data_IF_002888332079
#
_entry.id   IF_002888332079
#
_cell.length_a   1.000
_cell.length_b   1.000
_cell.length_c   1.000
_cell.angle_alpha   90.00
_cell.angle_beta   90.00
_cell.angle_gamma   90.00
#
_symmetry.space_group_name_H-M   'P 1'
#
loop_
_entity.id
_entity.type
_entity.pdbx_description
1 polymer ?
#
# COMPACT_ATOMS: atom_id res chain seq x y z
N UNK A 1 -24.26 -21.06 46.78
CA UNK A 1 -23.46 -20.67 45.46
C UNK A 1 -23.71 -18.50 45.43
N UNK A 2 -23.09 -18.10 45.73
CA UNK A 2 -23.28 -16.30 45.35
C UNK A 2 -22.94 -16.32 43.71
N UNK A 3 -24.39 -16.26 43.30
CA UNK A 3 -23.84 -16.33 41.94
C UNK A 3 -23.21 -15.15 41.21
N UNK A 4 -21.78 -14.71 40.79
CA UNK A 4 -21.21 -13.69 39.84
C UNK A 4 -21.43 -13.64 38.65
N UNK A 5 -21.89 -12.42 38.08
CA UNK A 5 -22.55 -11.91 37.49
C UNK A 5 -21.87 -10.63 36.91
N UNK A 6 -22.31 -10.33 35.36
CA UNK A 6 -21.86 -9.15 34.45
C UNK A 6 -22.32 -8.59 34.53
N UNK A 7 -22.09 -7.06 34.05
CA UNK A 7 -22.38 -6.02 33.57
C UNK A 7 -22.21 -5.67 32.55
N UNK A 8 -20.91 -5.83 32.27
CA UNK A 8 -20.51 -5.32 30.56
C UNK A 8 -19.91 -6.88 29.87
N UNK A 9 -20.17 -6.61 28.10
CA UNK A 9 -19.33 -7.18 27.76
C UNK A 9 -19.18 -7.03 26.54
N UNK A 10 -18.11 -7.43 25.96
CA UNK A 10 -17.01 -7.21 25.12
C UNK A 10 -17.84 -8.02 23.30
N UNK A 11 -18.62 -8.86 23.63
CA UNK A 11 -18.90 -9.45 22.74
C UNK A 11 -20.89 -9.37 22.27
N UNK A 12 -21.36 -9.12 20.99
CA UNK A 12 -22.80 -8.61 20.50
C UNK A 12 -23.35 -7.36 21.59
N UNK A 13 -22.11 -6.61 21.72
CA UNK A 13 -22.75 -5.68 22.35
C UNK A 13 -23.79 -4.92 21.95
N UNK A 14 -23.78 -4.97 20.49
CA UNK A 14 -25.41 -4.39 20.01
C UNK A 14 -26.55 -4.58 19.61
N UNK A 15 -26.61 -6.41 20.72
CA UNK A 15 -27.90 -6.76 21.39
C UNK A 15 -27.85 -6.97 22.20
N UNK A 16 -27.08 -6.54 23.52
CA UNK A 16 -26.78 -6.55 25.32
C UNK A 16 -26.86 -4.77 25.20
N UNK A 17 -27.13 -3.86 24.21
CA UNK A 17 -26.91 -2.61 24.55
C UNK A 17 -28.63 -2.34 24.89
N UNK A 18 -29.61 -2.92 24.73
CA UNK A 18 -30.57 -2.65 24.49
C UNK A 18 -31.61 -3.76 26.30
N UNK A 19 -30.92 -4.50 26.89
CA UNK A 19 -31.10 -4.76 28.19
C UNK A 19 -30.32 -4.68 29.88
N UNK A 20 -31.22 -4.76 31.01
CA UNK A 20 -30.50 -4.13 31.73
C UNK A 20 -30.10 -5.45 32.91
N UNK A 21 -30.18 -5.95 32.41
CA UNK A 21 -30.76 -7.71 32.79
C UNK A 21 -29.10 -7.85 33.56
N UNK A 22 -28.75 -8.66 34.63
CA UNK A 22 -27.18 -8.90 35.08
C UNK A 22 -27.33 -10.19 34.71
N UNK A 23 -26.52 -10.52 33.59
CA UNK A 23 -26.23 -12.05 33.18
C UNK A 23 -25.11 -13.18 34.14
N UNK A 24 -25.58 -14.28 34.25
CA UNK A 24 -24.54 -15.10 35.10
C UNK A 24 -23.57 -15.40 34.44
N UNK A 25 -22.32 -15.34 35.22
CA UNK A 25 -20.71 -15.78 34.31
C UNK A 25 -20.49 -16.86 35.26
N UNK A 26 -19.60 -17.92 34.93
CA UNK A 26 -18.56 -18.79 35.12
C UNK A 26 -17.16 -18.23 34.81
N UNK A 27 -16.30 -19.09 35.22
CA UNK A 27 -15.06 -18.39 35.47
C UNK A 27 -14.38 -20.05 35.00
N UNK A 28 -13.43 -19.94 33.89
CA UNK A 28 -13.18 -21.63 33.15
C UNK A 28 -11.87 -21.20 32.55
N UNK A 29 -10.73 -21.47 32.79
CA UNK A 29 -9.67 -21.65 32.47
C UNK A 29 -8.84 -19.72 32.67
N UNK A 30 -9.44 -18.97 34.02
CA UNK A 30 -9.42 -17.70 33.89
C UNK A 30 -9.74 -16.63 33.28
N UNK A 31 -10.73 -17.53 31.92
CA UNK A 31 -11.97 -16.58 31.19
C UNK A 31 -13.13 -16.49 31.85
N UNK A 32 -13.79 -15.18 31.79
CA UNK A 32 -14.87 -14.81 32.22
C UNK A 32 -16.12 -15.35 31.25
N UNK A 33 -16.81 -16.21 31.32
CA UNK A 33 -17.73 -16.40 30.31
C UNK A 33 -19.25 -16.61 30.77
N UNK A 34 -19.61 -15.19 30.19
CA UNK A 34 -21.02 -15.15 30.71
C UNK A 34 -22.41 -16.08 29.54
N UNK A 35 -22.84 -16.75 30.49
CA UNK A 35 -24.17 -17.23 29.67
C UNK A 35 -25.47 -16.39 29.48
N UNK A 36 -25.66 -16.10 28.24
CA UNK A 36 -26.71 -15.19 27.82
C UNK A 36 -27.61 -16.37 27.34
N UNK A 37 -29.03 -15.58 28.33
CA UNK A 37 -30.50 -16.47 27.36
C UNK A 37 -31.03 -16.37 25.90
N UNK A 38 -31.32 -17.30 24.91
CA UNK A 38 -31.40 -17.26 24.26
C UNK A 38 -32.81 -15.80 23.92
N UNK A 39 -33.73 -15.44 24.44
CA UNK A 39 -34.63 -14.66 24.85
C UNK A 39 -34.51 -13.44 24.27
N UNK A 40 -32.97 -13.28 24.45
CA UNK A 40 -32.49 -11.55 24.14
C UNK A 40 -32.00 -11.31 22.55
N UNK A 41 -32.13 -12.61 21.81
CA UNK A 41 -32.45 -12.41 20.53
C UNK A 41 -33.61 -12.48 19.87
N UNK A 42 -33.84 -11.16 18.90
CA UNK A 42 -35.32 -11.14 18.77
C UNK A 42 -35.13 -11.80 17.32
N UNK A 43 -35.80 -12.91 17.03
CA UNK A 43 -36.07 -13.02 15.43
C UNK A 43 -36.36 -12.04 14.69
N UNK A 44 -35.53 -11.56 13.47
CA UNK A 44 -36.11 -10.72 12.68
C UNK A 44 -36.01 -11.60 11.20
N UNK A 45 -37.42 -11.23 10.93
CA UNK A 45 -37.48 -12.05 9.24
C UNK A 45 -36.65 -11.33 8.29
N UNK A 46 -35.24 -12.09 8.05
CA UNK A 46 -34.62 -11.68 7.23
C UNK A 46 -35.27 -12.12 5.81
N UNK A 47 -35.12 -10.77 4.43
CA UNK A 47 -35.42 -11.32 3.25
C UNK A 47 -34.56 -11.88 2.82
N UNK A 48 -35.10 -13.07 1.80
CA UNK A 48 -34.52 -13.69 0.86
C UNK A 48 -33.73 -13.29 0.12
N UNK A 49 -32.66 -13.70 -0.31
CA UNK A 49 -31.72 -12.98 -1.50
C UNK A 49 -32.79 -12.56 -2.67
N UNK A 50 -33.38 -11.73 -3.47
CA UNK A 50 -33.54 -11.81 -4.71
C UNK A 50 -32.81 -11.67 -5.59
N UNK A 51 -33.05 -12.70 -6.82
CA UNK A 51 -32.66 -13.70 -7.48
C UNK A 51 -32.23 -12.83 -8.78
N UNK A 52 -32.80 -12.07 -8.81
CA UNK A 52 -32.16 -10.78 -10.05
C UNK A 52 -31.45 -10.02 -9.61
N UNK A 53 -30.94 -10.19 -8.42
CA UNK A 53 -30.01 -8.77 -7.96
C UNK A 53 -29.01 -9.89 -8.26
N UNK A 54 -28.17 -9.84 -9.43
CA UNK A 54 -27.15 -10.34 -10.14
C UNK A 54 -25.99 -9.42 -10.53
N UNK A 55 -24.51 -9.91 -10.28
CA UNK A 55 -24.07 -8.71 -10.86
C UNK A 55 -23.65 -8.45 -12.18
N UNK A 56 -24.20 -10.27 -13.22
CA UNK A 56 -23.58 -9.82 -14.39
C UNK A 56 -24.79 -9.34 -15.32
N UNK A 57 -25.81 -9.46 -14.83
CA UNK A 57 -26.90 -8.17 -15.99
C UNK A 57 -27.05 -6.72 -15.02
N UNK A 58 -27.24 -5.70 -16.06
CA UNK A 58 -27.65 -4.31 -15.97
C UNK A 58 -28.89 -4.26 -14.33
N UNK A 59 -29.75 -5.24 -14.86
CA UNK A 59 -31.19 -4.83 -14.23
C UNK A 59 -30.66 -5.22 -12.52
N UNK A 60 -29.74 -6.16 -12.52
CA UNK A 60 -29.65 -6.60 -11.47
C UNK A 60 -27.91 -5.91 -10.44
N UNK A 61 -27.07 -5.20 -11.14
CA UNK A 61 -26.56 -4.37 -10.62
C UNK A 61 -27.32 -2.77 -10.32
N UNK A 62 -28.25 -2.77 -10.66
CA UNK A 62 -29.41 -1.46 -10.73
C UNK A 62 -29.86 -1.64 -9.46
N UNK A 63 -30.39 -3.00 -9.17
CA UNK A 63 -31.20 -3.57 -7.84
C UNK A 63 -30.02 -3.70 -6.76
N UNK A 64 -28.94 -3.71 -6.87
CA UNK A 64 -27.77 -3.76 -5.90
C UNK A 64 -27.26 -2.56 -5.49
N UNK A 65 -27.21 -1.56 -6.34
CA UNK A 65 -26.90 -0.11 -6.20
C UNK A 65 -28.30 0.55 -5.40
N UNK A 66 -29.60 0.14 -5.46
CA UNK A 66 -30.90 1.06 -5.10
C UNK A 66 -30.78 0.30 -3.84
N UNK A 67 -30.70 -1.08 -3.08
CA UNK A 67 -30.57 -1.87 -1.97
C UNK A 67 -29.35 -1.05 -1.50
N UNK A 68 -28.06 -1.03 -2.07
CA UNK A 68 -26.76 -0.85 -0.53
C UNK A 68 -26.55 0.68 -0.73
N UNK A 69 -27.07 1.35 -1.76
CA UNK A 69 -26.74 2.96 -1.63
C UNK A 69 -25.36 3.07 -2.48
N UNK A 70 -24.70 1.59 -3.03
CA UNK A 70 -23.12 1.88 -3.13
C UNK A 70 -22.99 1.61 -4.85
N UNK A 71 -22.24 2.67 -5.00
CA UNK A 71 -21.97 3.17 -6.41
C UNK A 71 -21.19 2.27 -6.74
N UNK A 72 -21.36 2.00 -8.32
CA UNK A 72 -20.54 1.11 -8.73
C UNK A 72 -19.14 1.05 -9.27
N UNK A 73 -18.39 0.03 -9.12
CA UNK A 73 -16.47 -0.11 -9.33
C UNK A 73 -16.52 0.40 -10.44
N UNK A 74 -15.41 1.17 -10.69
CA UNK A 74 -15.10 1.24 -12.51
C UNK A 74 -14.81 -0.37 -12.82
N UNK A 75 -14.45 -0.75 -14.22
CA UNK A 75 -14.41 -1.98 -14.87
C UNK A 75 -12.60 -2.21 -14.55
N UNK A 76 -11.88 -2.79 -14.49
CA UNK A 76 -10.37 -2.71 -13.87
C UNK A 76 -10.00 -2.83 -15.70
N UNK A 77 -9.25 -1.53 -16.03
CA UNK A 77 -8.99 -1.36 -17.02
C UNK A 77 -7.74 -2.50 -17.52
N UNK A 78 -7.77 -3.79 -17.24
CA UNK A 78 -6.47 -4.87 -17.45
C UNK A 78 -5.76 -4.82 -19.13
N UNK A 79 -6.24 -4.06 -20.32
CA UNK A 79 -5.77 -3.51 -21.28
C UNK A 79 -4.55 -3.04 -21.43
N UNK A 80 -4.37 -2.01 -19.59
CA UNK A 80 -3.08 -0.89 -19.51
C UNK A 80 -1.90 -2.12 -19.53
N UNK A 81 -2.56 -3.25 -18.44
CA UNK A 81 -1.54 -4.16 -18.03
C UNK A 81 -1.11 -5.31 -18.68
N UNK A 82 -1.24 -4.86 -20.22
CA UNK A 82 -0.84 -5.99 -21.64
C UNK A 82 0.06 -6.95 -21.38
N UNK A 83 0.17 -8.11 -21.83
CA UNK A 83 0.40 -9.01 -21.32
C UNK A 83 2.44 -9.25 -21.52
N UNK A 84 2.56 -8.56 -21.97
CA UNK A 84 4.02 -8.44 -22.61
C UNK A 84 4.47 -7.88 -21.29
N UNK A 85 4.11 -7.11 -20.27
CA UNK A 85 4.91 -7.43 -18.84
C UNK A 85 4.08 -8.10 -17.75
N UNK A 86 5.01 -9.51 -18.31
CA UNK A 86 4.78 -10.51 -17.25
C UNK A 86 5.14 -10.08 -15.85
N UNK A 87 4.85 -10.90 -14.86
CA UNK A 87 5.69 -10.90 -13.34
C UNK A 87 7.24 -11.40 -13.80
N UNK A 88 7.18 -12.23 -14.55
CA UNK A 88 8.08 -12.92 -14.34
C UNK A 88 9.33 -12.40 -15.18
N UNK A 89 9.10 -11.20 -15.94
CA UNK A 89 10.21 -10.24 -16.61
C UNK A 89 10.45 -9.06 -15.78
N UNK A 90 9.63 -8.90 -14.21
CA UNK A 90 9.90 -7.72 -13.70
C UNK A 90 10.67 -8.38 -12.33
N UNK A 91 10.80 -9.51 -12.01
CA UNK A 91 11.50 -9.86 -10.97
C UNK A 91 12.67 -9.66 -10.48
N UNK A 92 12.58 -8.63 -9.59
CA UNK A 92 14.09 -8.23 -8.72
C UNK A 92 14.12 -7.09 -8.41
N UNK A 93 12.51 -6.24 -8.54
CA UNK A 93 12.43 -4.59 -8.56
C UNK A 93 11.64 -4.51 -7.71
N UNK A 94 11.00 -5.96 -6.64
CA UNK A 94 9.58 -5.54 -5.91
C UNK A 94 8.66 -5.06 -6.70
N UNK A 95 8.30 -5.68 -8.15
CA UNK A 95 7.47 -5.48 -9.17
C UNK A 95 6.48 -7.24 -8.80
N UNK A 96 5.75 -7.25 -8.12
CA UNK A 96 5.09 -8.38 -7.52
C UNK A 96 3.77 -8.14 -8.51
N UNK A 97 2.89 -9.94 -8.17
CA UNK A 97 1.74 -9.57 -9.21
C UNK A 97 0.94 -8.33 -8.55
N UNK A 98 1.38 -8.31 -6.87
CA UNK A 98 0.14 -7.12 -6.36
C UNK A 98 0.55 -5.65 -6.78
N UNK A 99 1.65 -5.31 -7.68
CA UNK A 99 1.96 -4.11 -8.02
C UNK A 99 1.31 -4.40 -9.46
N UNK A 100 1.14 -5.15 -10.31
CA UNK A 100 0.20 -4.96 -11.57
C UNK A 100 -1.09 -4.91 -11.74
N UNK A 101 -1.56 -5.85 -10.43
CA UNK A 101 -3.53 -6.01 -10.22
C UNK A 101 -3.42 -4.86 -9.81
N UNK A 102 -3.01 -4.14 -8.62
CA UNK A 102 -3.36 -2.38 -8.21
C UNK A 102 -2.80 -1.71 -8.86
N UNK A 103 -1.68 -1.66 -10.26
CA UNK A 103 -1.88 -0.70 -11.07
C UNK A 103 -3.07 -0.44 -11.93
N UNK A 104 -3.88 -1.05 -12.29
CA UNK A 104 -5.07 -1.25 -12.63
C UNK A 104 -6.61 0.02 -11.81
N UNK A 105 -5.98 -0.59 -10.66
CA UNK A 105 -7.65 -0.11 -9.66
C UNK A 105 -6.78 1.64 -9.16
N UNK A 106 -5.13 1.68 -9.50
CA UNK A 106 -4.38 2.98 -9.17
C UNK A 106 -5.34 4.09 -10.33
N UNK A 107 -5.17 3.74 -11.66
CA UNK A 107 -5.42 3.88 -12.54
C UNK A 107 -7.42 4.51 -12.59
N UNK A 108 -8.06 3.55 -12.25
CA UNK A 108 -9.54 3.97 -11.91
C UNK A 108 -9.56 4.87 -10.90
N UNK A 109 -8.56 4.87 -9.72
CA UNK A 109 -8.99 5.65 -8.55
C UNK A 109 -8.68 7.07 -8.95
N UNK A 110 -7.27 7.29 -10.07
CA UNK A 110 -7.09 8.68 -10.38
C UNK A 110 -7.89 9.27 -11.78
N UNK A 111 -9.05 8.22 -12.35
CA UNK A 111 -9.94 8.59 -13.21
C UNK A 111 -9.21 8.31 -14.90
N UNK A 112 -8.15 8.02 -14.90
CA UNK A 112 -7.64 7.93 -16.17
C UNK A 112 -7.24 9.08 -16.46
N UNK A 113 -6.56 10.39 -15.39
CA UNK A 113 -5.86 11.10 -15.84
C UNK A 113 -4.66 11.07 -14.49
N UNK A 114 -3.03 11.84 -15.45
CA UNK A 114 -2.32 12.07 -14.99
C UNK A 114 -2.26 12.89 -13.09
N UNK A 115 -1.85 12.42 -12.52
CA UNK A 115 -1.64 13.32 -10.75
C UNK A 115 -1.15 14.41 -10.82
N UNK A 116 -0.51 14.17 -12.06
CA UNK A 116 0.90 15.67 -11.30
C UNK A 116 -0.09 16.85 -12.88
N UNK A 117 -0.17 16.54 -14.24
CA UNK A 117 -0.53 17.36 -14.94
C UNK A 117 -2.13 17.25 -15.51
N UNK A 118 -2.75 16.17 -15.02
CA UNK A 118 -4.21 15.98 -15.19
C UNK A 118 -4.40 15.94 -17.07
N UNK A 119 -3.43 15.63 -17.46
CA UNK A 119 -3.56 15.08 -19.34
C UNK A 119 -4.41 13.87 -18.73
N UNK A 120 -5.17 13.37 -20.05
CA UNK A 120 -5.34 12.00 -19.76
C UNK A 120 -4.51 11.03 -20.29
N UNK A 121 -4.78 9.59 -19.69
CA UNK A 121 -3.46 8.42 -19.81
C UNK A 121 -4.27 7.44 -20.70
N UNK A 122 -3.58 6.94 -21.15
CA UNK A 122 -4.04 5.57 -21.83
C UNK A 122 -3.09 4.81 -21.89
N UNK A 123 -3.19 3.53 -22.65
CA UNK A 123 -1.91 2.25 -22.44
C UNK A 123 -0.58 2.70 -22.63
N UNK A 124 -0.35 3.87 -23.66
CA UNK A 124 1.27 4.32 -23.93
C UNK A 124 1.67 5.04 -23.62
N UNK A 125 1.11 6.21 -22.86
CA UNK A 125 1.55 7.24 -22.56
C UNK A 125 1.77 7.12 -20.87
N UNK A 126 1.22 6.22 -19.87
CA UNK A 126 0.73 6.00 -18.89
C UNK A 126 2.07 4.78 -18.13
N UNK A 127 2.42 5.21 -16.68
CA UNK A 127 3.57 4.61 -16.28
C UNK A 127 2.88 4.71 -14.61
N UNK A 128 3.36 4.05 -13.78
CA UNK A 128 3.03 3.29 -12.47
C UNK A 128 3.61 3.95 -11.44
N UNK A 129 3.79 5.45 -10.99
CA UNK A 129 4.88 5.28 -9.72
C UNK A 129 4.61 5.16 -8.59
N UNK A 130 5.49 4.60 -8.13
CA UNK A 130 5.39 4.86 -6.44
C UNK A 130 5.94 5.81 -5.68
N UNK A 131 4.64 6.15 -4.94
CA UNK A 131 4.76 7.49 -4.32
C UNK A 131 5.99 7.73 -3.28
N UNK A 132 6.17 6.53 -2.71
CA UNK A 132 6.90 6.13 -1.66
C UNK A 132 7.97 4.71 -1.64
N UNK A 133 8.87 4.57 -2.53
CA UNK A 133 9.82 3.35 -2.95
C UNK A 133 10.41 2.23 -1.77
N UNK A 134 10.20 2.92 -0.76
CA UNK A 134 11.04 2.50 0.37
C UNK A 134 10.47 1.84 1.20
N UNK A 135 8.68 1.98 1.26
CA UNK A 135 8.02 1.58 2.08
C UNK A 135 8.12 -0.52 2.56
N UNK A 136 7.90 -0.70 3.33
CA UNK A 136 7.57 -2.69 3.75
C UNK A 136 6.91 -3.11 2.26
N UNK A 137 7.47 -4.46 2.18
CA UNK A 137 6.59 -4.79 0.79
C UNK A 137 5.24 -4.99 1.01
N UNK A 138 4.64 -5.02 2.24
CA UNK A 138 3.40 -4.82 2.52
C UNK A 138 2.43 -3.83 2.12
N UNK A 139 3.25 -2.94 2.11
CA UNK A 139 2.36 -1.72 1.85
C UNK A 139 3.19 -0.85 0.30
N UNK A 140 4.25 -1.43 -0.02
CA UNK A 140 4.87 -0.86 -0.90
C UNK A 140 4.20 -0.60 -2.20
N UNK A 141 3.75 -1.82 -2.46
CA UNK A 141 2.64 -1.93 -4.00
C UNK A 141 1.15 -1.57 -3.59
N UNK A 142 0.84 -1.18 -2.63
CA UNK A 142 -1.18 -1.04 -1.87
C UNK A 142 -1.48 0.05 -3.24
N UNK A 143 -2.66 -0.14 -3.44
CA UNK A 143 -3.21 1.25 -4.42
C UNK A 143 -3.51 2.71 -3.89
N UNK A 144 -2.69 3.05 -2.35
CA UNK A 144 -2.59 4.77 -1.71
C UNK A 144 -1.44 5.01 -2.09
N UNK A 145 -0.03 3.89 -2.20
CA UNK A 145 0.92 4.65 -2.78
C UNK A 145 1.37 4.33 -4.33
N UNK A 146 0.70 3.80 -5.04
CA UNK A 146 0.63 4.29 -6.32
C UNK A 146 0.51 5.37 -7.32
N UNK A 147 0.31 6.06 -8.11
CA UNK A 147 -0.26 6.87 -8.88
C UNK A 147 0.11 6.42 -10.01
N UNK A 148 -0.85 7.17 -10.48
CA UNK A 148 -1.16 6.76 -12.85
C UNK A 148 -0.35 8.36 -12.82
N UNK A 149 1.01 8.36 -13.37
CA UNK A 149 1.71 9.52 -14.28
C UNK A 149 1.66 8.96 -15.61
N UNK A 150 1.95 10.62 -16.17
CA UNK A 150 2.43 10.09 -17.89
C UNK A 150 3.95 10.11 -17.98
N UNK A 151 4.19 9.14 -18.93
CA UNK A 151 5.69 9.61 -18.52
C UNK A 151 6.76 10.63 -18.70
N UNK A 152 6.18 11.37 -19.52
CA UNK A 152 6.77 13.29 -19.34
C UNK A 152 6.95 13.53 -17.80
N UNK A 153 5.88 13.16 -17.15
CA UNK A 153 5.52 13.44 -15.46
C UNK A 153 6.78 12.51 -14.62
N UNK A 154 6.70 11.03 -15.17
CA UNK A 154 7.21 9.93 -14.02
C UNK A 154 8.80 10.08 -14.43
N UNK A 155 9.26 10.54 -15.32
CA UNK A 155 10.98 11.12 -15.55
C UNK A 155 11.14 12.67 -15.12
N UNK A 156 9.79 13.36 -14.87
CA UNK A 156 10.47 14.81 -13.75
C UNK A 156 10.26 14.36 -12.67
N UNK A 157 9.36 13.35 -12.08
CA UNK A 157 9.79 12.67 -10.28
C UNK A 157 10.72 12.51 -10.14
N UNK A 158 11.75 11.49 -11.44
CA UNK A 158 12.92 11.18 -10.60
C UNK A 158 14.25 11.76 -11.17
N UNK A 159 13.90 12.29 -12.64
CA UNK A 159 15.03 13.38 -12.89
C UNK A 159 15.37 15.00 -12.22
N UNK A 160 16.67 14.86 -12.39
CA UNK A 160 17.26 15.65 -12.27
C UNK A 160 17.28 17.07 -13.09
N UNK A 161 16.47 17.17 -14.89
CA UNK A 161 16.58 18.00 -15.57
C UNK A 161 15.69 19.09 -15.50
N UNK A 162 15.90 20.33 -15.97
CA UNK A 162 15.53 21.29 -16.16
C UNK A 162 14.55 21.15 -17.29
N UNK A 163 13.20 21.32 -16.93
CA UNK A 163 12.14 20.99 -17.71
C UNK A 163 11.17 22.07 -18.22
N UNK A 164 10.64 22.76 -18.91
CA UNK A 164 9.66 23.89 -19.17
C UNK A 164 8.62 23.96 -17.68
N UNK A 165 8.61 25.24 -17.44
CA UNK A 165 7.50 25.37 -16.60
C UNK A 165 6.29 24.95 -16.39
N UNK A 166 5.47 23.82 -15.35
CA UNK A 166 4.18 23.27 -15.98
C UNK A 166 3.91 24.48 -14.84
N UNK A 167 2.46 24.28 -14.92
CA UNK A 167 1.23 25.02 -14.42
C UNK A 167 1.54 25.22 -13.19
N UNK A 168 1.76 25.93 -12.15
CA UNK A 168 1.83 25.95 -10.50
C UNK A 168 1.18 24.99 -9.73
N UNK A 169 0.05 24.88 -10.31
CA UNK A 169 -0.80 23.59 -9.51
C UNK A 169 0.58 22.43 -9.68
N UNK A 170 0.48 22.04 -11.10
CA UNK A 170 1.13 20.43 -11.12
C UNK A 170 2.47 20.58 -10.75
N UNK A 171 3.17 21.94 -10.63
CA UNK A 171 4.64 21.70 -9.86
C UNK A 171 4.71 21.53 -8.60
N UNK A 172 3.26 21.73 -8.04
CA UNK A 172 3.53 21.78 -6.30
C UNK A 172 3.30 20.27 -6.10
N UNK A 173 2.40 19.74 -7.14
CA UNK A 173 1.80 18.26 -6.94
C UNK A 173 3.48 17.67 -7.27
N UNK A 174 4.07 17.55 -8.44
CA UNK A 174 5.35 17.14 -8.66
C UNK A 174 6.76 17.32 -7.50
N UNK A 175 6.74 18.67 -6.87
CA UNK A 175 7.54 19.12 -6.41
C UNK A 175 7.20 18.07 -4.87
N UNK A 176 6.00 17.67 -4.30
CA UNK A 176 5.52 17.02 -3.07
C UNK A 176 5.59 15.31 -3.33
N UNK A 177 5.93 15.06 -4.62
CA UNK A 177 5.93 13.36 -5.11
C UNK A 177 7.84 13.59 -5.29
N UNK A 178 8.58 14.42 -5.53
CA UNK A 178 9.92 14.49 -5.28
C UNK A 178 10.35 13.94 -3.82
N UNK A 179 9.78 14.90 -2.58
CA UNK A 179 10.31 15.33 -1.40
C UNK A 179 9.85 13.84 -0.86
N UNK A 180 8.74 13.33 -1.02
CA UNK A 180 8.30 12.16 -0.48
C UNK A 180 9.20 10.51 -0.77
N UNK A 181 10.17 11.02 -2.05
CA UNK A 181 11.31 9.88 -2.70
C UNK A 181 12.39 9.89 -1.45
N UNK A 182 12.78 11.61 -1.21
CA UNK A 182 13.32 11.96 -0.09
C UNK A 182 13.56 11.40 1.13
N UNK A 183 12.61 11.58 2.05
CA UNK A 183 11.86 11.96 3.24
C UNK A 183 12.28 10.31 3.42
N UNK A 184 11.98 8.73 2.64
CA UNK A 184 12.75 8.10 2.63
C UNK A 184 13.49 7.43 2.95
N UNK A 185 14.66 7.96 2.02
CA UNK A 185 16.13 8.08 2.09
C UNK A 185 16.58 8.42 3.30
N UNK A 186 15.86 9.53 3.95
CA UNK A 186 16.77 10.28 5.25
C UNK A 186 16.18 9.39 6.40
N UNK A 187 14.89 8.69 6.67
CA UNK A 187 14.25 7.97 7.36
C UNK A 187 15.05 6.50 7.57
N UNK A 188 15.79 6.16 6.66
CA UNK A 188 16.52 4.79 6.65
C UNK A 188 17.80 5.06 6.79
N UNK A 189 18.46 6.59 6.64
CA UNK A 189 19.94 6.50 6.99
C UNK A 189 19.50 6.84 8.57
N UNK A 190 18.96 7.25 9.03
CA UNK A 190 18.38 7.05 10.56
C UNK A 190 17.96 6.21 11.34
N UNK A 191 17.53 5.25 10.34
CA UNK A 191 16.42 4.10 11.28
C UNK A 191 18.01 2.55 10.78
N UNK A 192 18.69 2.72 9.95
CA UNK A 192 20.28 1.82 10.10
C UNK A 192 20.75 2.32 11.57
N UNK A 193 20.90 0.52 12.24
CA UNK A 193 21.57 1.12 13.52
C UNK A 193 23.07 0.87 12.95
N UNK A 194 23.87 1.62 13.00
CA UNK A 194 25.72 1.46 12.79
C UNK A 194 25.70 0.59 13.49
N UNK A 195 25.85 -0.65 13.00
CA UNK A 195 26.74 -1.71 13.58
C UNK A 195 27.92 -1.36 13.24
N UNK A 196 28.63 -0.93 14.25
CA UNK A 196 30.20 -0.74 14.32
C UNK A 196 30.56 -2.22 14.50
N UNK A 197 30.95 -3.16 13.61
CA UNK A 197 31.79 -4.18 14.08
C UNK A 197 33.17 -3.80 14.52
N UNK A 198 33.13 -3.04 15.53
CA UNK A 198 34.11 -3.48 16.37
C UNK A 198 34.78 -5.30 16.22
N UNK A 199 36.05 -5.46 15.56
CA UNK A 199 36.20 -6.50 15.72
C UNK A 199 37.38 -6.57 16.69
N UNK A 200 37.04 -7.41 17.76
CA UNK A 200 38.01 -7.70 18.85
C UNK A 200 38.88 -9.05 18.31
N UNK A 201 40.42 -8.81 18.30
CA UNK A 201 41.09 -9.79 18.12
C UNK A 201 41.34 -10.71 16.55
N UNK A 202 42.25 -10.60 16.05
CA UNK A 202 43.08 -11.14 15.33
C UNK A 202 44.63 -10.55 14.97
N UNK A 203 45.58 -11.26 15.43
CA UNK A 203 47.09 -11.17 14.92
C UNK A 203 46.93 -12.36 14.15
N UNK A 204 47.96 -11.87 13.18
CA UNK A 204 48.44 -13.06 12.85
C UNK A 204 48.06 -12.89 10.82
N UNK A 205 49.34 -12.95 9.96
CA UNK A 205 49.41 -13.75 9.18
C UNK A 205 48.28 -13.76 7.89
N UNK A 206 48.77 -12.67 6.34
CA UNK A 206 48.60 -13.02 4.76
C UNK A 206 47.58 -13.51 4.64
N UNK A 207 47.11 -13.05 3.67
CA UNK A 207 46.35 -13.46 2.29
C UNK A 207 44.82 -13.58 2.25
N UNK A 208 44.37 -12.31 1.25
CA UNK A 208 43.77 -12.46 0.27
C UNK A 208 42.59 -11.20 0.00
N UNK A 209 43.08 -10.58 -1.39
CA UNK A 209 42.74 -9.84 -2.15
C UNK A 209 41.48 -10.41 -2.81
N UNK A 210 40.58 -10.31 -2.00
CA UNK A 210 39.29 -10.72 -2.87
C UNK A 210 38.16 -10.21 -1.60
N UNK A 211 37.18 -9.22 -1.47
CA UNK A 211 35.75 -8.57 -1.62
C UNK A 211 35.95 -7.19 -1.17
N UNK A 212 36.61 -5.90 -2.15
CA UNK A 212 35.52 -4.58 -2.76
C UNK A 212 34.50 -4.91 -3.59
N UNK A 213 34.43 -5.91 -4.36
CA UNK A 213 33.10 -5.66 -5.62
C UNK A 213 32.01 -6.15 -5.07
N UNK A 214 31.81 -7.33 -4.58
CA UNK A 214 30.67 -7.75 -3.86
C UNK A 214 29.69 -6.86 -3.41
N UNK A 215 29.76 -5.97 -2.55
CA UNK A 215 29.62 -5.31 -1.74
C UNK A 215 28.52 -3.74 -2.75
N UNK A 216 29.03 -3.40 -3.63
CA UNK A 216 28.82 -2.37 -4.57
C UNK A 216 27.97 -3.10 -5.52
N UNK A 217 27.39 -4.41 -5.72
CA UNK A 217 26.38 -4.67 -6.69
C UNK A 217 25.14 -4.83 -6.25
N UNK A 218 24.82 -4.51 -4.82
CA UNK A 218 23.73 -4.71 -4.34
C UNK A 218 22.96 -3.46 -4.13
N UNK A 219 23.78 -2.41 -4.29
CA UNK A 219 23.26 -1.02 -4.32
C UNK A 219 22.78 -0.30 -5.17
N UNK A 220 21.38 -0.09 -4.91
CA UNK A 220 20.41 0.59 -5.85
C UNK A 220 20.96 1.54 -6.86
N UNK A 221 20.98 1.72 -7.92
CA UNK A 221 21.45 2.83 -9.03
C UNK A 221 21.87 4.04 -8.75
N UNK A 222 20.65 4.47 -7.92
CA UNK A 222 20.91 6.19 -7.33
C UNK A 222 22.19 6.32 -6.66
N UNK A 223 22.06 4.97 -5.68
CA UNK A 223 23.34 5.65 -4.65
C UNK A 223 24.70 5.92 -5.07
N UNK A 224 25.09 5.13 -6.36
CA UNK A 224 25.82 5.33 -7.20
C UNK A 224 26.67 6.83 -7.39
N UNK A 225 25.43 7.08 -7.97
CA UNK A 225 25.00 8.40 -8.46
C UNK A 225 25.16 9.79 -7.67
N UNK A 226 24.88 9.58 -6.51
CA UNK A 226 24.74 10.15 -5.18
C UNK A 226 26.33 10.17 -4.84
N UNK A 227 26.85 9.14 -4.39
CA UNK A 227 28.61 9.08 -4.18
C UNK A 227 29.10 9.92 -5.10
N UNK A 228 29.32 9.94 -6.65
CA UNK A 228 29.92 10.57 -7.40
C UNK A 228 29.66 12.05 -7.40
N UNK A 229 28.39 12.54 -7.55
CA UNK A 229 27.87 13.79 -7.00
C UNK A 229 28.32 14.77 -5.80
N UNK A 230 28.52 13.81 -4.47
CA UNK A 230 29.38 14.21 -3.33
C UNK A 230 31.04 14.45 -3.39
N UNK A 231 31.39 13.14 -4.76
CA UNK A 231 32.75 13.32 -5.04
C UNK A 231 33.20 14.60 -5.60
N UNK A 232 32.15 14.87 -6.74
CA UNK A 232 32.59 16.15 -7.61
C UNK A 232 32.68 17.59 -6.75
N UNK A 233 31.63 17.36 -5.82
CA UNK A 233 31.94 18.68 -4.87
C UNK A 233 32.71 18.86 -4.02
N UNK A 234 33.86 17.70 -3.75
CA UNK A 234 34.77 18.04 -3.33
C UNK A 234 36.22 18.31 -3.54
N UNK A 235 35.96 18.25 -5.04
CA UNK A 235 37.31 18.27 -5.84
C UNK A 235 36.80 19.99 -6.18
N UNK A 236 36.40 20.71 -6.09
CA UNK A 236 36.10 22.43 -6.06
C UNK A 236 36.22 22.92 -4.84
#
# INVERSE_FOLDING_TARGET
MVGRFLRIRDNLSSVHSQYTTKIPMLEVNGQKIGLTSLAFCKWQKTKLKNQEETPYTQKGREKYQRRTGKTRRLFRQDQLLSESKTVAQTNGLGYNFEYHLNSAYAFNRDKGTCRVCKEKLSGENVEFHRIQPYLSLKDLNRVPNLASVCKMCHERIHGTAVHPKLPVKSEKKLNRMREKLLLTTHKILMERPVKRKFHAGCESGEKGVRTAQNACEDAPYLLVLQSEVLRAKRLN
#
